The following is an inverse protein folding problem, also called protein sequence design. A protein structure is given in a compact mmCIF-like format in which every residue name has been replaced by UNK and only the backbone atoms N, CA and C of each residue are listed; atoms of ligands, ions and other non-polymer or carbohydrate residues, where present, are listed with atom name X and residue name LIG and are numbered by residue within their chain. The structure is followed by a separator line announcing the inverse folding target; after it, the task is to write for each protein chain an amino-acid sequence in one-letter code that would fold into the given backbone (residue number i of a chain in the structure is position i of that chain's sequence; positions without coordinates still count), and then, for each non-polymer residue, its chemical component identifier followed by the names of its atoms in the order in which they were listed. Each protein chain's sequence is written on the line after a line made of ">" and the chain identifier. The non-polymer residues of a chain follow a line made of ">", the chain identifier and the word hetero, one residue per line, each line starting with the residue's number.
data_IF_341083412518
#
_entry.id   IF_341083412518
#
_cell.length_a   1.000
_cell.length_b   1.000
_cell.length_c   1.000
_cell.angle_alpha   90.00
_cell.angle_beta   90.00
_cell.angle_gamma   90.00
#
_symmetry.space_group_name_H-M   'P 1'
#
loop_
_entity.id
_entity.type
_entity.pdbx_description
1 polymer ?
#
# COMPACT_ATOMS: atom_id res chain seq x y z
N UNK A 1 -77.49 55.88 -27.98
CA UNK A 1 -77.15 54.76 -28.74
C UNK A 1 -78.02 54.97 -30.25
N UNK A 2 -77.40 55.46 -31.46
CA UNK A 2 -77.82 55.44 -32.61
C UNK A 2 -77.08 54.79 -33.23
N UNK A 3 -78.09 54.11 -34.60
CA UNK A 3 -77.73 52.95 -35.12
C UNK A 3 -78.53 53.05 -36.25
N UNK A 4 -78.25 53.46 -37.43
CA UNK A 4 -78.89 53.15 -38.87
C UNK A 4 -79.20 52.15 -39.64
N UNK A 5 -80.49 52.01 -40.31
CA UNK A 5 -80.46 50.66 -41.01
C UNK A 5 -79.51 51.06 -42.01
N UNK A 6 -78.46 51.52 -42.41
CA UNK A 6 -77.72 51.22 -43.80
C UNK A 6 -76.08 50.52 -42.41
N UNK A 7 -76.18 51.34 -41.49
CA UNK A 7 -75.08 50.49 -39.85
C UNK A 7 -75.25 49.27 -39.81
N UNK A 8 -76.79 48.92 -39.97
CA UNK A 8 -77.54 47.23 -39.40
C UNK A 8 -77.14 46.58 -41.25
N UNK A 9 -77.46 47.08 -42.16
CA UNK A 9 -76.75 46.39 -43.90
C UNK A 9 -75.77 46.04 -43.86
N UNK A 10 -74.49 47.12 -43.62
CA UNK A 10 -73.53 47.29 -43.42
C UNK A 10 -72.45 46.34 -42.37
N UNK A 11 -73.39 45.91 -41.39
CA UNK A 11 -72.53 44.78 -40.13
C UNK A 11 -73.13 43.62 -40.89
N UNK A 12 -74.33 43.24 -41.13
CA UNK A 12 -74.90 42.35 -41.47
C UNK A 12 -74.34 41.61 -42.61
N UNK A 13 -73.49 42.24 -43.15
CA UNK A 13 -72.45 41.84 -44.36
C UNK A 13 -70.85 42.00 -44.28
N UNK A 14 -70.58 42.10 -43.16
CA UNK A 14 -68.78 42.42 -42.30
C UNK A 14 -69.06 41.06 -41.14
N UNK A 15 -67.68 40.90 -40.82
CA UNK A 15 -67.50 39.75 -39.86
C UNK A 15 -66.50 40.33 -38.99
N UNK A 16 -66.49 39.51 -37.46
CA UNK A 16 -65.33 39.91 -36.37
C UNK A 16 -66.46 40.91 -36.01
N UNK A 17 -65.64 41.71 -35.28
CA UNK A 17 -66.40 43.21 -34.09
C UNK A 17 -66.99 43.63 -35.08
N UNK A 18 -66.92 44.18 -36.69
CA UNK A 18 -67.49 45.18 -37.47
C UNK A 18 -68.80 44.70 -37.37
N UNK A 19 -69.59 42.98 -36.83
CA UNK A 19 -70.81 43.11 -36.92
C UNK A 19 -71.75 43.91 -35.59
N UNK A 20 -71.30 44.39 -34.94
CA UNK A 20 -71.38 45.17 -34.03
C UNK A 20 -71.58 46.91 -34.68
N UNK A 21 -72.98 46.95 -34.88
CA UNK A 21 -73.54 47.84 -35.73
C UNK A 21 -73.34 49.59 -34.12
N UNK A 22 -73.38 49.44 -33.64
CA UNK A 22 -73.16 50.37 -32.47
C UNK A 22 -71.68 51.01 -32.82
N UNK A 23 -71.08 52.22 -32.78
CA UNK A 23 -69.99 52.83 -32.98
C UNK A 23 -69.24 52.49 -32.10
N UNK A 24 -69.39 53.41 -30.87
CA UNK A 24 -68.70 52.82 -29.39
C UNK A 24 -68.12 51.79 -28.90
N UNK A 25 -69.51 50.89 -29.17
CA UNK A 25 -69.42 49.43 -28.74
C UNK A 25 -67.96 48.93 -29.40
N UNK A 26 -68.10 48.96 -31.20
CA UNK A 26 -67.61 48.51 -31.78
C UNK A 26 -65.95 48.95 -31.69
N UNK A 27 -65.96 50.27 -31.57
CA UNK A 27 -64.34 50.86 -31.16
C UNK A 27 -63.89 50.19 -30.21
N UNK A 28 -64.41 49.97 -29.07
CA UNK A 28 -63.94 49.46 -27.85
C UNK A 28 -63.40 48.13 -27.79
N UNK A 29 -64.76 46.96 -28.31
CA UNK A 29 -64.28 46.00 -29.16
C UNK A 29 -63.19 45.75 -30.14
N UNK A 30 -63.08 46.59 -30.53
CA UNK A 30 -61.74 46.52 -32.25
C UNK A 30 -60.65 46.63 -31.51
N UNK A 31 -60.41 47.50 -30.62
CA UNK A 31 -59.39 48.00 -29.72
C UNK A 31 -59.00 46.54 -28.73
N UNK A 32 -59.82 46.40 -28.18
CA UNK A 32 -59.79 44.35 -27.15
C UNK A 32 -59.47 43.57 -28.20
N UNK A 33 -59.88 43.57 -29.37
CA UNK A 33 -59.77 42.65 -30.44
C UNK A 33 -58.39 42.69 -30.86
N UNK A 34 -58.00 43.95 -31.06
CA UNK A 34 -56.43 43.79 -31.71
C UNK A 34 -55.51 44.43 -30.60
N UNK A 35 -55.37 44.18 -28.97
CA UNK A 35 -54.24 43.79 -28.31
C UNK A 35 -54.50 42.56 -28.05
N UNK A 36 -55.72 42.11 -28.04
CA UNK A 36 -55.52 40.59 -27.97
C UNK A 36 -55.23 39.47 -29.12
N UNK A 37 -54.94 40.41 -29.94
CA UNK A 37 -54.48 39.25 -30.89
C UNK A 37 -53.02 40.07 -31.08
N UNK A 38 -52.64 41.26 -31.19
CA UNK A 38 -51.13 41.15 -30.72
C UNK A 38 -50.99 40.82 -29.79
N UNK A 39 -51.15 40.53 -28.52
CA UNK A 39 -50.99 39.99 -27.18
C UNK A 39 -50.61 38.19 -27.47
N UNK A 40 -51.58 37.48 -28.24
CA UNK A 40 -51.32 36.25 -28.91
C UNK A 40 -50.78 35.95 -29.89
N UNK A 41 -50.06 36.77 -30.51
CA UNK A 41 -48.93 36.62 -31.33
C UNK A 41 -47.79 36.62 -30.68
N UNK A 42 -47.19 37.55 -29.50
CA UNK A 42 -45.96 38.02 -28.56
C UNK A 42 -46.39 36.71 -27.68
N UNK A 43 -47.73 36.28 -26.84
CA UNK A 43 -47.02 34.82 -26.28
C UNK A 43 -46.63 33.71 -27.28
N UNK A 44 -47.51 33.32 -28.73
CA UNK A 44 -47.38 31.87 -29.18
C UNK A 44 -45.77 32.47 -29.82
N UNK A 45 -45.50 33.74 -30.29
CA UNK A 45 -43.96 33.48 -30.66
C UNK A 45 -42.91 33.79 -29.53
N UNK A 46 -42.89 34.48 -28.68
CA UNK A 46 -42.29 34.19 -27.68
C UNK A 46 -42.35 33.48 -26.39
N UNK A 47 -43.13 32.62 -26.47
CA UNK A 47 -43.27 31.19 -25.51
C UNK A 47 -43.08 29.77 -26.47
N UNK A 48 -42.96 30.21 -27.82
CA UNK A 48 -42.46 29.05 -27.92
C UNK A 48 -41.07 29.03 -28.31
N UNK A 49 -40.43 30.26 -28.47
CA UNK A 49 -38.94 29.93 -28.61
C UNK A 49 -38.57 29.79 -27.54
N UNK A 50 -39.08 30.18 -26.58
CA UNK A 50 -38.82 30.09 -24.71
C UNK A 50 -39.14 29.04 -24.39
N UNK A 51 -39.82 27.61 -24.76
CA UNK A 51 -39.93 26.57 -24.34
C UNK A 51 -38.82 25.87 -25.41
N UNK A 52 -38.22 26.05 -26.84
CA UNK A 52 -37.48 25.67 -27.23
C UNK A 52 -36.29 25.82 -26.59
N UNK A 53 -36.13 26.91 -26.00
CA UNK A 53 -34.82 27.26 -25.11
C UNK A 53 -34.58 26.82 -24.18
N UNK A 54 -35.85 26.45 -23.48
CA UNK A 54 -35.88 26.07 -22.11
C UNK A 54 -35.17 24.49 -22.43
N UNK A 55 -35.97 23.97 -22.90
CA UNK A 55 -35.71 22.69 -23.36
C UNK A 55 -34.05 22.37 -23.84
N UNK A 56 -33.41 22.81 -24.70
CA UNK A 56 -32.43 22.98 -25.47
C UNK A 56 -31.56 23.07 -23.93
N UNK A 57 -31.74 23.80 -23.14
CA UNK A 57 -30.51 24.50 -21.85
C UNK A 57 -30.79 23.11 -20.84
N UNK A 58 -32.05 22.63 -20.86
CA UNK A 58 -32.68 21.46 -19.95
C UNK A 58 -31.69 20.17 -20.16
N UNK A 59 -31.19 20.08 -21.76
CA UNK A 59 -30.72 19.18 -22.77
C UNK A 59 -29.29 19.13 -22.04
N UNK A 60 -28.82 20.80 -22.22
CA UNK A 60 -27.14 20.80 -22.27
C UNK A 60 -26.74 20.67 -20.84
N UNK A 61 -27.58 21.00 -19.75
CA UNK A 61 -27.44 20.61 -18.27
C UNK A 61 -27.67 19.49 -18.21
N UNK A 62 -28.09 18.38 -18.60
CA UNK A 62 -28.39 16.93 -18.13
C UNK A 62 -27.22 16.29 -18.87
N UNK A 63 -26.38 17.02 -20.08
CA UNK A 63 -24.98 16.35 -20.85
C UNK A 63 -23.47 16.83 -20.06
N UNK A 64 -23.90 17.75 -19.38
CA UNK A 64 -22.86 18.81 -18.94
C UNK A 64 -23.25 17.99 -16.93
N UNK A 65 -24.41 17.94 -16.16
CA UNK A 65 -24.12 16.80 -15.76
C UNK A 65 -23.63 15.12 -15.74
N UNK A 66 -23.76 14.78 -16.57
CA UNK A 66 -23.25 13.25 -17.09
C UNK A 66 -22.33 13.77 -17.42
N UNK A 67 -21.30 14.45 -17.84
CA UNK A 67 -19.65 14.72 -17.83
C UNK A 67 -19.26 15.33 -16.93
N UNK A 68 -19.33 15.79 -15.69
CA UNK A 68 -19.64 15.74 -14.46
C UNK A 68 -19.01 14.63 -14.03
N UNK A 69 -20.85 14.04 -13.55
CA UNK A 69 -20.27 12.95 -13.19
C UNK A 69 -19.07 11.56 -13.74
N UNK A 70 -18.85 11.83 -14.83
CA UNK A 70 -17.75 11.08 -15.90
C UNK A 70 -16.64 11.42 -15.35
N UNK A 71 -16.00 13.09 -15.01
CA UNK A 71 -14.90 13.06 -14.70
C UNK A 71 -14.62 13.50 -13.23
N UNK A 72 -15.28 13.47 -12.50
CA UNK A 72 -15.27 13.01 -10.96
C UNK A 72 -14.89 11.45 -10.58
N UNK A 73 -15.22 10.52 -11.15
CA UNK A 73 -14.88 9.17 -11.43
C UNK A 73 -13.22 8.90 -12.06
N UNK A 74 -13.12 9.87 -13.31
CA UNK A 74 -11.45 10.02 -13.54
C UNK A 74 -10.89 10.79 -12.25
N UNK A 75 -11.11 11.93 -11.49
CA UNK A 75 -9.96 12.44 -11.11
C UNK A 75 -9.91 12.38 -9.53
N UNK A 76 -11.14 10.90 -8.85
CA UNK A 76 -10.71 10.02 -7.93
C UNK A 76 -9.41 9.09 -8.06
N UNK A 77 -8.85 8.78 -9.52
CA UNK A 77 -8.02 7.89 -9.98
C UNK A 77 -6.89 8.24 -10.13
N UNK A 78 -6.49 9.09 -10.85
CA UNK A 78 -5.76 9.84 -11.49
C UNK A 78 -4.77 9.82 -9.82
N UNK A 79 -4.59 10.63 -8.93
CA UNK A 79 -4.00 11.37 -7.85
C UNK A 79 -3.79 10.33 -6.97
N UNK A 80 -4.58 9.16 -7.22
CA UNK A 80 -4.33 7.89 -6.42
C UNK A 80 -3.35 6.55 -7.66
N UNK A 81 -3.63 6.97 -8.60
CA UNK A 81 -2.69 6.18 -9.45
C UNK A 81 -1.16 6.64 -9.63
N UNK A 82 -0.75 7.99 -9.28
CA UNK A 82 0.67 8.71 -9.10
C UNK A 82 1.28 8.00 -7.23
N UNK A 83 0.45 8.17 -6.62
CA UNK A 83 0.73 7.61 -5.46
C UNK A 83 0.63 5.52 -5.19
N UNK A 84 -0.22 5.23 -6.26
CA UNK A 84 0.07 3.42 -6.52
C UNK A 84 1.35 3.69 -7.16
N UNK A 85 1.76 4.26 -7.73
CA UNK A 85 2.90 4.04 -8.76
C UNK A 85 4.21 4.63 -8.19
N UNK A 86 4.15 5.63 -7.20
CA UNK A 86 5.13 6.00 -6.17
C UNK A 86 5.22 4.95 -5.14
N UNK A 87 4.21 4.14 -4.51
CA UNK A 87 4.18 3.08 -3.76
C UNK A 87 4.87 1.60 -4.20
N UNK A 88 4.38 1.36 -5.85
CA UNK A 88 5.03 0.15 -6.06
C UNK A 88 6.76 0.38 -6.60
N UNK A 89 6.90 1.75 -6.72
CA UNK A 89 8.58 2.28 -6.80
C UNK A 89 9.00 2.13 -5.68
N UNK A 90 8.60 2.17 -4.29
CA UNK A 90 9.13 2.06 -2.95
C UNK A 90 9.19 0.93 -2.29
N UNK A 91 8.13 -0.12 -2.37
CA UNK A 91 8.17 -1.45 -2.51
C UNK A 91 9.34 -2.43 -3.09
N UNK A 92 9.38 -2.07 -4.56
CA UNK A 92 10.35 -2.39 -5.40
C UNK A 92 11.49 -2.20 -4.73
N UNK A 93 12.21 -0.76 -4.09
CA UNK A 93 13.40 -0.47 -3.86
C UNK A 93 13.35 -1.28 -2.19
N UNK A 94 12.54 -0.78 -1.41
CA UNK A 94 12.53 -2.31 -0.39
C UNK A 94 12.52 -3.45 -0.83
N UNK A 95 12.02 -3.96 -1.42
CA UNK A 95 12.47 -5.53 -1.75
C UNK A 95 13.68 -5.76 -2.35
N UNK A 96 14.44 -4.87 -2.73
CA UNK A 96 16.06 -4.63 -3.26
C UNK A 96 16.97 -5.33 -1.75
N UNK A 97 16.40 -3.70 -1.31
CA UNK A 97 16.65 -3.53 0.17
C UNK A 97 16.92 -5.12 0.87
N UNK A 98 16.08 -5.87 0.75
CA UNK A 98 15.39 -7.17 1.43
C UNK A 98 16.23 -8.41 0.97
N UNK A 99 16.42 -7.98 -0.22
CA UNK A 99 17.19 -9.20 -0.91
C UNK A 99 18.83 -9.07 -0.49
N UNK A 100 19.45 -7.73 -0.83
CA UNK A 100 20.88 -7.33 -0.05
C UNK A 100 20.93 -8.12 1.36
N UNK A 101 19.88 -7.50 2.22
CA UNK A 101 20.06 -7.43 4.14
C UNK A 101 20.36 -9.40 3.70
N UNK A 102 19.19 -10.43 3.04
CA UNK A 102 19.53 -11.69 3.05
C UNK A 102 20.36 -12.22 2.71
N UNK A 103 21.64 -11.48 1.54
CA UNK A 103 22.28 -12.30 1.19
C UNK A 103 23.31 -11.80 2.60
N UNK A 104 23.53 -10.85 2.99
CA UNK A 104 24.32 -10.51 4.22
C UNK A 104 24.12 -11.46 5.39
N UNK A 105 22.68 -12.08 4.98
CA UNK A 105 22.03 -12.63 6.80
C UNK A 105 23.17 -13.67 6.57
N UNK A 106 22.98 -14.65 5.07
CA UNK A 106 23.48 -15.35 4.68
C UNK A 106 25.06 -16.04 4.78
N UNK A 107 25.64 -15.10 5.02
CA UNK A 107 26.83 -14.62 4.59
C UNK A 107 27.43 -14.80 6.22
N UNK A 108 26.64 -14.02 7.25
CA UNK A 108 26.98 -13.94 8.66
C UNK A 108 26.30 -15.29 9.17
N UNK A 109 25.71 -16.48 8.85
CA UNK A 109 25.02 -17.36 9.12
C UNK A 109 25.94 -18.38 8.95
N UNK A 110 26.95 -18.80 7.87
CA UNK A 110 28.28 -19.35 7.13
C UNK A 110 29.08 -18.87 8.23
N UNK A 111 29.49 -18.06 8.41
CA UNK A 111 30.46 -17.85 9.37
C UNK A 111 30.25 -18.41 10.51
N UNK A 112 28.96 -17.91 11.37
CA UNK A 112 28.41 -18.65 12.71
C UNK A 112 28.23 -19.77 12.66
N UNK A 113 28.27 -20.39 11.55
CA UNK A 113 27.91 -22.14 11.59
C UNK A 113 29.89 -22.58 11.53
N UNK A 114 30.34 -22.36 10.84
CA UNK A 114 31.84 -22.40 11.10
C UNK A 114 32.55 -21.91 12.21
N UNK A 115 32.20 -21.20 13.35
CA UNK A 115 32.75 -20.47 14.41
C UNK A 115 32.28 -21.74 15.31
N UNK A 116 30.57 -22.43 15.46
CA UNK A 116 30.27 -23.15 15.99
C UNK A 116 31.29 -24.32 15.73
N UNK A 117 31.36 -25.43 14.59
CA UNK A 117 32.43 -26.22 13.96
C UNK A 117 33.73 -26.23 14.58
N UNK A 118 34.75 -25.02 14.74
CA UNK A 118 35.60 -24.73 15.81
C UNK A 118 35.81 -25.04 17.25
N UNK A 119 34.42 -24.27 17.46
CA UNK A 119 34.37 -24.36 19.16
C UNK A 119 34.15 -26.09 19.24
N UNK A 120 33.47 -26.48 18.54
CA UNK A 120 33.11 -28.10 18.71
C UNK A 120 34.57 -28.50 18.70
N UNK A 121 35.54 -28.26 17.51
CA UNK A 121 36.59 -29.26 17.46
C UNK A 121 37.26 -28.71 18.94
N UNK A 122 37.37 -27.57 19.55
CA UNK A 122 38.39 -27.37 19.96
C UNK A 122 38.19 -27.79 21.22
N UNK A 123 36.70 -27.87 21.51
CA UNK A 123 36.25 -28.81 22.90
C UNK A 123 36.64 -30.47 23.45
N UNK A 124 36.99 -30.71 21.63
CA UNK A 124 37.66 -32.27 21.39
C UNK A 124 38.52 -32.37 21.65
N UNK A 125 39.65 -31.56 21.01
CA UNK A 125 41.30 -30.84 21.26
C UNK A 125 41.17 -31.38 22.75
N UNK A 126 40.78 -30.55 23.57
CA UNK A 126 40.79 -30.29 24.84
C UNK A 126 40.64 -31.60 25.83
N UNK A 127 39.21 -32.39 25.36
CA UNK A 127 39.38 -34.38 25.52
C UNK A 127 40.39 -34.89 25.33
N UNK A 128 40.91 -34.54 24.11
CA UNK A 128 42.26 -35.51 23.53
C UNK A 128 42.82 -35.30 24.44
N UNK A 129 43.52 -34.15 24.87
CA UNK A 129 44.49 -33.33 25.77
C UNK A 129 44.36 -34.28 27.54
N UNK A 130 43.17 -33.86 27.93
CA UNK A 130 42.82 -34.36 29.46
C UNK A 130 42.94 -36.30 29.17
N UNK A 131 42.41 -36.97 27.77
CA UNK A 131 42.87 -38.29 28.05
C UNK A 131 44.36 -38.88 27.80
N UNK A 132 45.24 -38.19 27.04
CA UNK A 132 46.56 -38.17 27.16
C UNK A 132 47.23 -38.14 27.95
N UNK A 133 46.93 -36.63 28.70
CA UNK A 133 47.41 -36.74 30.47
C UNK A 133 46.93 -37.44 31.18
N UNK A 134 45.89 -38.31 31.06
CA UNK A 134 45.40 -39.02 32.26
C UNK A 134 45.98 -41.10 31.97
N UNK A 135 46.43 -40.74 30.63
CA UNK A 135 46.99 -41.58 30.22
C UNK A 135 48.84 -41.84 30.74
N UNK A 136 49.25 -41.25 30.53
CA UNK A 136 50.50 -40.42 30.39
C UNK A 136 50.87 -41.01 32.33
N UNK A 137 49.70 -40.02 33.03
CA UNK A 137 49.60 -40.40 34.43
C UNK A 137 49.96 -41.48 35.13
N UNK A 138 49.21 -42.73 34.30
CA UNK A 138 48.72 -44.13 33.91
C UNK A 138 49.66 -44.93 33.76
N UNK A 139 50.97 -44.59 32.70
CA UNK A 139 52.04 -44.83 32.01
C UNK A 139 53.02 -44.09 31.36
N UNK A 140 53.88 -43.86 33.04
CA UNK A 140 54.89 -42.52 32.92
C UNK A 140 56.23 -42.67 32.68
N UNK A 141 56.10 -44.22 32.21
CA UNK A 141 57.51 -44.99 31.22
C UNK A 141 57.30 -44.43 29.96
N UNK A 142 55.86 -43.47 29.17
CA UNK A 142 55.86 -43.48 27.88
C UNK A 142 56.42 -41.98 27.91
N UNK A 143 56.84 -40.84 28.76
CA UNK A 143 57.26 -40.25 28.51
C UNK A 143 58.50 -39.84 29.05
N UNK A 144 59.12 -40.86 30.50
CA UNK A 144 60.09 -40.48 31.33
C UNK A 144 61.59 -41.62 31.28
N UNK A 145 60.81 -42.81 30.18
CA UNK A 145 61.66 -43.89 29.66
C UNK A 145 61.60 -44.97 30.65
N UNK A 146 62.37 -46.15 30.78
CA UNK A 146 62.20 -47.40 31.09
C UNK A 146 63.18 -46.90 32.58
N UNK A 147 61.90 -47.17 33.74
CA UNK A 147 62.05 -47.39 35.25
C UNK A 147 62.56 -45.76 35.50
N UNK A 148 61.57 -45.20 35.81
CA UNK A 148 61.96 -43.60 35.96
C UNK A 148 61.94 -43.39 37.49
N UNK A 149 62.44 -42.87 37.73
CA UNK A 149 62.45 -42.42 39.46
C UNK A 149 61.33 -41.87 40.13
N UNK A 150 61.13 -41.66 41.11
CA UNK A 150 59.95 -41.39 42.28
C UNK A 150 59.84 -40.13 42.17
N UNK A 151 60.61 -39.68 41.95
CA UNK A 151 60.95 -38.07 42.04
C UNK A 151 60.24 -37.15 40.72
N UNK A 152 60.66 -37.96 39.78
CA UNK A 152 60.62 -37.45 38.35
C UNK A 152 58.94 -37.93 38.02
N UNK A 153 57.92 -39.48 38.84
CA UNK A 153 56.97 -39.90 38.56
C UNK A 153 56.09 -38.37 39.28
N UNK A 154 56.41 -38.07 40.44
CA UNK A 154 55.55 -37.16 41.02
C UNK A 154 55.34 -35.95 40.37
N UNK A 155 56.46 -35.27 39.69
CA UNK A 155 56.61 -33.98 39.24
C UNK A 155 55.84 -33.74 37.79
N UNK A 156 56.21 -35.31 36.97
CA UNK A 156 55.13 -35.79 36.36
C UNK A 156 53.36 -35.38 36.56
N UNK A 157 52.98 -35.89 37.70
CA UNK A 157 51.83 -36.34 37.90
C UNK A 157 51.39 -34.71 38.06
N UNK A 158 52.25 -33.67 38.84
CA UNK A 158 51.62 -32.45 39.14
C UNK A 158 51.59 -31.69 38.42
N UNK A 159 52.57 -31.70 36.79
CA UNK A 159 52.36 -31.02 35.59
C UNK A 159 50.98 -31.76 35.09
N UNK A 160 50.65 -32.50 35.24
CA UNK A 160 49.47 -33.41 34.40
C UNK A 160 48.49 -32.79 34.75
N UNK A 161 48.22 -32.97 36.57
CA UNK A 161 47.55 -32.17 37.48
C UNK A 161 46.96 -30.61 37.26
N UNK A 162 47.82 -30.01 36.97
CA UNK A 162 48.16 -28.88 37.16
C UNK A 162 47.35 -28.01 35.64
N UNK A 163 47.96 -29.26 34.23
CA UNK A 163 47.78 -28.41 32.93
C UNK A 163 45.84 -28.91 32.72
N UNK A 164 45.41 -30.14 33.03
CA UNK A 164 43.83 -31.24 33.88
C UNK A 164 43.38 -29.80 34.09
N UNK A 165 43.56 -29.18 35.72
CA UNK A 165 42.56 -28.34 36.09
C UNK A 165 42.82 -26.59 35.32
N UNK A 166 43.97 -26.63 34.28
CA UNK A 166 43.67 -25.45 33.62
C UNK A 166 42.48 -25.45 32.35
N UNK A 167 42.76 -26.53 32.22
CA UNK A 167 41.54 -27.02 30.82
C UNK A 167 40.35 -26.89 30.89
N UNK A 168 40.05 -27.47 32.60
CA UNK A 168 38.73 -27.49 33.20
C UNK A 168 38.62 -26.10 33.39
N UNK A 169 39.18 -25.39 33.77
CA UNK A 169 38.75 -24.23 34.18
C UNK A 169 38.34 -23.29 33.14
N UNK A 170 38.95 -23.25 31.99
CA UNK A 170 38.53 -22.84 30.61
C UNK A 170 37.50 -23.83 30.04
N UNK A 171 37.04 -24.64 30.56
CA UNK A 171 35.78 -25.45 29.76
C UNK A 171 34.64 -24.95 29.91
N UNK A 172 33.95 -24.51 31.09
CA UNK A 172 32.90 -23.86 31.23
C UNK A 172 32.88 -22.32 30.44
N UNK A 173 33.53 -21.66 30.04
CA UNK A 173 33.95 -20.49 29.28
C UNK A 173 33.81 -20.74 27.98
N UNK A 174 34.55 -21.80 27.21
CA UNK A 174 34.46 -22.40 26.13
C UNK A 174 32.94 -23.07 25.74
N UNK A 175 32.27 -23.89 26.84
CA UNK A 175 30.90 -24.37 26.46
C UNK A 175 29.58 -23.40 26.77
N UNK A 176 29.71 -22.74 27.55
CA UNK A 176 29.09 -21.03 27.53
C UNK A 176 28.88 -20.40 26.25
N UNK A 177 30.51 -20.49 25.42
CA UNK A 177 30.50 -19.66 24.24
C UNK A 177 29.96 -20.24 23.31
N UNK A 178 30.01 -21.53 22.84
CA UNK A 178 30.08 -22.77 21.96
C UNK A 178 28.42 -22.89 22.23
N UNK A 179 27.80 -22.74 22.88
CA UNK A 179 25.93 -22.40 23.25
C UNK A 179 25.19 -20.65 22.72
N UNK A 180 26.19 -20.24 22.99
CA UNK A 180 26.01 -18.58 22.57
C UNK A 180 25.83 -18.95 21.26
N UNK A 181 26.71 -19.25 21.01
CA UNK A 181 26.94 -19.39 19.16
C UNK A 181 25.77 -20.20 18.20
N UNK A 182 25.57 -21.38 19.13
CA UNK A 182 24.64 -22.38 18.72
C UNK A 182 23.25 -21.56 18.60
N UNK A 183 22.51 -20.61 19.54
CA UNK A 183 21.49 -19.73 19.69
C UNK A 183 21.74 -18.73 18.66
N UNK A 184 22.88 -18.10 18.44
CA UNK A 184 22.75 -16.82 17.10
C UNK A 184 22.62 -17.94 16.07
N UNK A 185 23.26 -19.32 15.71
CA UNK A 185 22.84 -19.84 14.19
C UNK A 185 21.56 -20.01 14.14
N UNK A 186 20.25 -20.58 14.86
CA UNK A 186 19.45 -20.73 15.09
C UNK A 186 18.53 -19.32 14.80
N UNK A 187 18.80 -18.39 15.48
CA UNK A 187 17.92 -16.84 15.39
C UNK A 187 18.43 -16.38 14.01
N UNK A 188 19.54 -16.31 13.37
CA UNK A 188 19.76 -16.17 11.95
C UNK A 188 19.28 -17.15 10.96
N UNK A 189 18.85 -18.48 11.03
CA UNK A 189 18.05 -19.58 10.20
C UNK A 189 16.22 -18.92 10.31
N UNK A 190 16.23 -18.66 11.82
CA UNK A 190 14.68 -18.09 11.78
C UNK A 190 14.27 -16.64 10.77
N UNK A 191 15.57 -15.66 10.73
CA UNK A 191 15.48 -14.57 10.52
C UNK A 191 15.21 -15.10 8.77
N UNK A 192 16.16 -15.81 8.08
CA UNK A 192 15.92 -16.05 6.58
C UNK A 192 14.58 -16.57 6.39
N UNK A 193 14.44 -17.53 7.16
CA UNK A 193 13.00 -18.47 6.73
C UNK A 193 11.92 -17.43 7.27
N UNK A 194 11.75 -16.11 7.76
CA UNK A 194 10.63 -15.16 7.88
C UNK A 194 10.56 -14.11 6.64
N UNK A 195 11.56 -14.43 5.74
CA UNK A 195 11.25 -12.88 4.83
C UNK A 195 11.08 -13.52 3.48
N UNK A 196 9.67 -14.50 3.40
CA UNK A 196 9.26 -14.76 2.24
C UNK A 196 7.72 -14.16 2.57
N UNK A 197 7.59 -13.19 2.59
CA UNK A 197 6.22 -12.41 2.46
C UNK A 197 5.98 -12.85 0.81
N UNK A 198 4.76 -13.69 0.50
CA UNK A 198 3.82 -13.55 -0.48
C UNK A 198 2.59 -12.42 -1.02
#
# INVERSE_FOLDING_TARGET
>A
MSCTLDDLKTAASSEGVNLIPFSDLRKEATSIADDIARRKEEVDTKGNVLTSQKDSKLWDIKQLNEKIANEEKVEATLRRQDDIDKWKKEIEDLNGKVKDINSQLDTVLDSARRLYDLRVSLREWFDKAKRLLSDLKSNPERALGSNPSDENKKELERCANEIISRIERGESGHKTAEDQVKRQVEKLKEALDKTEYK
#
